data_IF_637112537905
#
_entry.id   IF_637112537905
#
_cell.length_a   1.000
_cell.length_b   1.000
_cell.length_c   1.000
_cell.angle_alpha   90.00
_cell.angle_beta   90.00
_cell.angle_gamma   90.00
#
_symmetry.space_group_name_H-M   'P 1'
#
loop_
_entity.id
_entity.type
_entity.pdbx_description
1 polymer ?
#
# COMPACT_ATOMS: atom_id res chain seq x y z
N UNK A 1 -19.78 -9.33 19.24
CA UNK A 1 -19.65 -8.24 19.10
C UNK A 1 -20.06 -7.59 18.13
N UNK A 2 -21.29 -6.10 18.55
CA UNK A 2 -21.61 -5.57 17.24
C UNK A 2 -21.06 -4.57 16.25
N UNK A 3 -21.88 -4.29 14.79
CA UNK A 3 -20.38 -3.58 14.01
C UNK A 3 -20.37 -2.49 14.62
N UNK A 4 -21.09 -1.51 15.24
CA UNK A 4 -20.98 -0.06 15.78
C UNK A 4 -19.70 0.20 16.84
N UNK A 5 -19.71 -0.95 17.97
CA UNK A 5 -18.32 -1.43 18.81
C UNK A 5 -16.97 -1.85 18.17
N UNK A 6 -17.31 -2.71 17.14
CA UNK A 6 -15.80 -2.74 16.33
C UNK A 6 -15.56 -1.68 15.50
N UNK A 7 -16.04 -0.82 14.27
CA UNK A 7 -16.08 0.41 14.50
C UNK A 7 -15.86 1.17 14.87
N UNK A 8 -16.08 1.71 16.18
CA UNK A 8 -15.61 2.46 17.12
C UNK A 8 -14.25 2.24 17.96
N UNK A 9 -14.07 0.95 18.19
CA UNK A 9 -12.69 0.50 18.62
C UNK A 9 -11.43 1.01 17.42
N UNK A 10 -12.10 0.31 16.21
CA UNK A 10 -10.86 0.44 15.19
C UNK A 10 -10.47 1.75 15.01
N UNK A 11 -12.03 2.49 15.01
CA UNK A 11 -11.72 4.23 14.58
C UNK A 11 -10.66 4.83 16.18
N UNK A 12 -10.55 4.82 16.94
CA UNK A 12 -10.12 5.08 18.19
C UNK A 12 -8.93 4.85 18.36
N UNK A 13 -8.31 3.21 17.90
CA UNK A 13 -7.37 3.26 18.04
C UNK A 13 -6.38 3.61 16.76
N UNK A 14 -6.87 4.10 15.96
CA UNK A 14 -6.55 5.01 14.60
C UNK A 14 -5.68 3.95 13.36
N UNK A 15 -6.68 2.50 13.35
CA UNK A 15 -6.55 1.81 12.33
C UNK A 15 -6.98 2.71 10.95
N UNK A 16 -5.99 2.34 9.85
CA UNK A 16 -5.93 2.43 8.37
C UNK A 16 -5.60 1.26 7.28
N UNK A 17 -5.88 1.59 6.37
CA UNK A 17 -5.55 0.68 5.02
C UNK A 17 -3.93 0.17 5.44
N UNK A 18 -3.42 -0.17 5.68
CA UNK A 18 -1.36 -0.43 5.69
C UNK A 18 -1.40 -0.57 4.35
N UNK A 19 -1.75 -1.40 3.48
CA UNK A 19 -1.44 -1.82 2.39
C UNK A 19 -1.42 -0.94 1.13
N UNK A 20 -1.69 -0.12 1.64
CA UNK A 20 -1.90 1.03 0.68
C UNK A 20 -1.94 2.51 0.92
N UNK A 21 -3.29 3.34 -0.11
CA UNK A 21 -2.84 4.39 0.50
C UNK A 21 -3.70 5.32 1.89
N UNK A 22 -4.10 4.15 2.89
CA UNK A 22 -4.40 4.39 4.55
C UNK A 22 -5.56 4.61 4.33
N UNK A 23 -6.43 4.01 3.46
CA UNK A 23 -8.11 4.23 3.44
C UNK A 23 -8.48 3.93 5.13
N UNK A 24 -9.51 5.04 6.33
CA UNK A 24 -10.26 4.68 7.29
C UNK A 24 -10.42 3.51 7.63
N UNK A 25 -9.95 2.27 7.79
CA UNK A 25 -10.93 0.97 8.17
C UNK A 25 -11.64 1.07 8.64
N UNK A 26 -12.45 1.74 10.01
CA UNK A 26 -13.77 1.49 10.20
C UNK A 26 -14.86 2.14 8.81
N UNK A 27 -14.43 2.96 8.15
CA UNK A 27 -15.33 3.23 7.12
C UNK A 27 -15.81 2.14 6.20
N UNK A 28 -14.96 1.82 6.23
CA UNK A 28 -15.03 0.00 5.50
C UNK A 28 -15.60 -0.93 5.74
N UNK A 29 -15.79 -0.83 7.39
CA UNK A 29 -16.26 -1.65 8.48
C UNK A 29 -17.58 -1.20 8.62
N UNK A 30 -17.99 -0.28 8.53
CA UNK A 30 -19.60 0.04 8.04
C UNK A 30 -20.44 -0.17 7.29
N UNK A 31 -19.72 -0.98 6.35
CA UNK A 31 -20.23 -1.61 5.03
C UNK A 31 -21.53 -2.35 5.86
N UNK A 32 -22.94 -2.58 4.44
CA UNK A 32 -24.01 -3.61 4.86
C UNK A 32 -24.02 -4.59 3.78
N UNK A 33 -24.67 -5.23 4.13
CA UNK A 33 -25.03 -6.24 2.77
C UNK A 33 -23.81 -7.36 2.20
N UNK A 34 -22.83 -7.47 2.92
CA UNK A 34 -21.99 -7.99 2.90
C UNK A 34 -21.56 -9.56 3.50
N UNK A 35 -21.71 -10.59 2.48
CA UNK A 35 -21.56 -11.85 2.02
C UNK A 35 -20.05 -12.34 2.30
N UNK A 36 -18.98 -11.39 2.11
CA UNK A 36 -17.46 -12.43 1.47
C UNK A 36 -16.37 -11.16 2.21
N UNK A 37 -15.34 -11.72 3.05
CA UNK A 37 -14.61 -10.89 3.76
C UNK A 37 -13.72 -11.64 3.30
N UNK A 38 -12.18 -10.78 2.78
CA UNK A 38 -11.41 -11.66 1.95
C UNK A 38 -10.36 -10.81 2.78
N UNK A 39 -8.93 -11.07 3.20
CA UNK A 39 -8.01 -10.93 3.93
C UNK A 39 -6.90 -10.94 2.55
N UNK A 40 -6.43 -9.90 1.92
CA UNK A 40 -5.29 -9.32 1.15
C UNK A 40 -4.12 -10.03 2.06
N UNK A 41 -3.23 -11.42 1.63
CA UNK A 41 -2.46 -12.04 2.12
C UNK A 41 -1.10 -12.57 1.49
N UNK A 42 -1.51 -11.48 -0.18
CA UNK A 42 -0.91 -12.35 -1.51
C UNK A 42 0.47 -11.14 -1.83
N UNK A 43 1.13 -10.34 -0.67
CA UNK A 43 2.29 -9.57 -0.64
C UNK A 43 2.89 -9.65 -1.71
N UNK A 44 2.54 -8.33 -2.65
CA UNK A 44 2.66 -8.22 -4.06
C UNK A 44 4.31 -7.03 -4.56
N UNK A 45 4.17 -6.42 -3.57
CA UNK A 45 5.74 -5.85 -3.74
C UNK A 45 6.99 -6.59 -3.83
N UNK A 46 7.95 -6.49 -4.81
CA UNK A 46 9.14 -7.15 -4.48
C UNK A 46 9.73 -6.92 -3.72
N UNK A 47 10.59 -7.95 -2.89
CA UNK A 47 11.54 -7.45 -1.72
C UNK A 47 10.72 -6.81 -0.47
N UNK A 48 9.39 -6.96 -0.48
CA UNK A 48 8.46 -6.65 0.73
C UNK A 48 8.38 -8.01 1.20
N UNK A 49 8.62 -8.32 2.63
CA UNK A 49 7.96 -9.38 2.85
C UNK A 49 7.31 -9.66 4.27
N UNK A 50 7.22 -8.33 5.41
CA UNK A 50 6.75 -7.77 6.31
C UNK A 50 5.35 -8.62 6.56
N UNK A 51 4.46 -8.72 6.03
CA UNK A 51 2.98 -9.36 5.89
C UNK A 51 3.31 -10.89 6.11
N UNK A 52 4.44 -11.74 5.50
CA UNK A 52 4.84 -13.08 5.54
C UNK A 52 5.19 -13.26 6.59
N UNK A 53 6.52 -12.71 7.56
CA UNK A 53 6.91 -12.79 8.76
C UNK A 53 5.78 -12.65 9.63
N UNK A 54 4.87 -11.30 9.81
CA UNK A 54 3.48 -11.50 10.63
C UNK A 54 2.51 -12.54 10.58
N UNK A 55 2.11 -13.60 9.31
CA UNK A 55 0.99 -14.29 8.97
C UNK A 55 1.66 -15.54 9.93
N UNK A 56 3.18 -15.77 10.28
CA UNK A 56 4.14 -17.29 11.20
C UNK A 56 3.80 -16.77 12.17
N UNK A 57 4.09 -15.24 12.80
CA UNK A 57 4.20 -15.21 13.95
C UNK A 57 2.98 -14.72 14.75
N UNK A 58 1.68 -14.20 14.08
CA UNK A 58 0.55 -13.89 14.57
C UNK A 58 -0.74 -14.21 13.98
N UNK A 59 -0.41 -15.75 13.34
CA UNK A 59 -1.49 -16.50 12.71
C UNK A 59 -2.85 -16.82 13.70
N UNK A 60 -2.63 -16.96 14.95
CA UNK A 60 -4.07 -17.12 15.89
C UNK A 60 -4.38 -15.56 16.22
N UNK A 61 -3.75 -14.75 16.40
CA UNK A 61 -4.47 -12.90 16.00
C UNK A 61 -5.30 -12.90 15.03
N UNK A 62 -4.60 -13.07 13.80
CA UNK A 62 -5.13 -12.65 12.82
C UNK A 62 -6.09 -13.55 12.17
N UNK A 63 -6.64 -14.86 12.45
CA UNK A 63 -7.50 -15.58 12.77
C UNK A 63 -9.03 -15.36 13.56
N UNK A 64 -8.21 -14.96 14.93
CA UNK A 64 -9.42 -14.27 15.94
C UNK A 64 -10.05 -13.01 15.03
N UNK A 65 -8.89 -12.03 15.07
CA UNK A 65 -9.37 -10.98 14.11
C UNK A 65 -10.70 -11.00 13.14
N UNK A 66 -10.33 -11.86 12.39
CA UNK A 66 -10.92 -12.43 11.03
C UNK A 66 -12.42 -12.93 11.49
N UNK A 67 -12.61 -13.59 12.56
CA UNK A 67 -13.82 -13.84 13.09
C UNK A 67 -14.34 -13.00 13.45
N UNK A 68 -14.01 -12.20 14.29
CA UNK A 68 -14.53 -11.05 14.93
C UNK A 68 -14.88 -9.60 13.66
N UNK A 69 -14.43 -9.72 12.87
CA UNK A 69 -14.56 -8.63 11.60
C UNK A 69 -15.75 -9.37 10.80
N UNK A 70 -15.88 -10.82 10.65
CA UNK A 70 -17.04 -11.61 10.02
C UNK A 70 -18.03 -11.51 10.47
N UNK A 71 -18.53 -11.42 11.93
CA UNK A 71 -19.53 -11.73 12.83
C UNK A 71 -20.11 -10.45 12.44
N UNK A 72 -19.25 -9.31 13.18
CA UNK A 72 -19.55 -7.54 12.74
C UNK A 72 -19.97 -7.15 11.36
N UNK A 73 -19.90 -8.17 10.47
CA UNK A 73 -20.60 -7.77 9.14
C UNK A 73 -21.11 -8.18 8.81
N UNK A 74 -21.69 -9.72 9.27
CA UNK A 74 -22.55 -10.83 8.76
C UNK A 74 -22.03 -11.47 7.67
N UNK A 75 -20.92 -11.26 7.50
CA UNK A 75 -20.64 -12.23 6.07
C UNK A 75 -20.37 -13.59 6.68
N UNK A 76 -20.99 -14.62 5.23
CA UNK A 76 -21.06 -15.78 5.30
C UNK A 76 -19.62 -16.18 5.10
N UNK A 77 -18.89 -15.80 4.36
CA UNK A 77 -17.50 -16.00 4.28
C UNK A 77 -16.15 -15.24 4.72
N UNK A 78 -15.30 -16.09 4.88
CA UNK A 78 -14.11 -15.30 5.08
C UNK A 78 -12.78 -16.29 4.80
N UNK A 79 -11.89 -15.31 3.99
CA UNK A 79 -10.61 -16.24 3.13
C UNK A 79 -9.29 -15.24 3.82
N UNK A 80 -8.12 -16.13 3.70
CA UNK A 80 -7.23 -15.40 3.53
C UNK A 80 -6.94 -15.66 2.23
N UNK A 81 -6.17 -14.79 0.98
CA UNK A 81 -5.61 -15.04 0.14
C UNK A 81 -4.16 -14.72 -0.25
N UNK A 82 -3.91 -15.80 -0.24
CA UNK A 82 -2.00 -16.08 -0.36
C UNK A 82 -1.56 -16.76 -1.71
N UNK A 83 -0.23 -15.81 -2.12
CA UNK A 83 0.36 -16.79 -3.39
C UNK A 83 0.37 -18.32 -3.39
N UNK A 84 0.52 -18.79 -3.99
CA UNK A 84 1.18 -20.25 -4.18
C UNK A 84 2.30 -20.87 -3.41
N UNK A 85 3.07 -20.05 -3.66
CA UNK A 85 4.90 -20.02 -3.03
C UNK A 85 4.62 -20.03 -1.20
N UNK A 86 3.69 -19.39 -0.54
CA UNK A 86 3.41 -18.72 0.68
C UNK A 86 3.19 -20.45 1.61
N UNK A 87 3.56 -21.54 1.25
CA UNK A 87 3.61 -22.52 2.29
C UNK A 87 3.63 -22.27 3.60
N UNK A 88 4.39 -21.76 4.38
CA UNK A 88 4.82 -21.96 5.30
C UNK A 88 3.50 -21.01 6.08
N UNK A 89 3.04 -20.00 5.41
CA UNK A 89 2.22 -18.81 6.10
C UNK A 89 0.59 -19.34 5.99
N UNK A 90 0.37 -19.91 4.95
CA UNK A 90 -0.48 -21.00 4.77
C UNK A 90 -0.98 -21.98 5.76
N UNK A 91 0.60 -22.85 6.26
CA UNK A 91 0.50 -23.91 7.22
C UNK A 91 -0.09 -22.81 8.36
N UNK A 92 0.64 -21.97 8.99
CA UNK A 92 0.54 -21.02 10.30
C UNK A 92 -0.83 -20.65 10.26
N UNK A 93 -1.48 -20.31 8.79
CA UNK A 93 -3.08 -19.91 9.34
C UNK A 93 -3.78 -20.96 9.37
N UNK A 94 -3.76 -22.07 8.84
CA UNK A 94 -4.27 -23.35 8.38
C UNK A 94 -4.60 -23.89 10.36
N UNK A 95 -3.22 -23.96 10.46
CA UNK A 95 -3.32 -24.29 11.66
C UNK A 95 -3.93 -23.95 12.97
N UNK A 96 -4.06 -22.49 12.84
CA UNK A 96 -4.62 -21.47 13.57
C UNK A 96 -6.57 -21.44 13.35
N UNK A 97 -6.84 -22.48 12.06
CA UNK A 97 -8.34 -22.23 12.20
C UNK A 97 -8.66 -21.62 11.02
N UNK A 98 -7.72 -20.73 10.31
CA UNK A 98 -8.01 -19.91 9.27
C UNK A 98 -8.41 -20.50 8.04
N UNK A 99 -9.20 -20.14 7.22
CA UNK A 99 -9.58 -20.78 6.03
C UNK A 99 -9.07 -19.92 4.80
N UNK A 100 -8.07 -20.40 4.11
CA UNK A 100 -7.53 -20.45 2.87
C UNK A 100 -7.34 -20.32 1.58
N UNK A 101 -7.73 -19.53 0.61
CA UNK A 101 -7.29 -19.44 -0.64
C UNK A 101 -6.27 -19.44 -1.56
N UNK A 102 -5.77 -20.05 -2.25
CA UNK A 102 -4.39 -19.92 -3.40
C UNK A 102 -4.84 -19.57 -4.14
N UNK A 103 -4.14 -18.13 -4.81
CA UNK A 103 -3.81 -17.84 -6.01
C UNK A 103 -2.13 -17.70 -6.66
N UNK A 104 -2.34 -17.63 -8.07
CA UNK A 104 -1.45 -18.16 -8.72
C UNK A 104 -0.20 -16.77 -8.38
N UNK A 105 1.19 -16.75 -8.90
CA UNK A 105 2.35 -16.00 -8.40
C UNK A 105 2.58 -15.67 -9.29
N UNK A 106 1.71 -14.13 -9.44
CA UNK A 106 1.90 -13.32 -10.04
C UNK A 106 1.61 -11.56 -9.62
N UNK A 107 2.30 -10.81 -10.38
CA UNK A 107 1.66 -9.47 -9.60
C UNK A 107 0.80 -8.51 -10.89
N UNK A 108 0.09 -8.00 -10.65
CA UNK A 108 0.02 -7.96 -9.00
C UNK A 108 -1.21 -8.79 -8.78
N UNK A 109 -1.28 -9.44 -8.10
CA UNK A 109 -2.45 -10.70 -7.80
C UNK A 109 -3.43 -9.88 -6.46
N UNK A 110 -2.39 -9.13 -5.49
CA UNK A 110 -2.70 -8.49 -4.44
C UNK A 110 -3.86 -7.10 -4.59
N UNK A 111 -4.01 -6.84 -5.89
CA UNK A 111 -4.75 -5.41 -6.23
C UNK A 111 -6.49 -6.29 -6.13
N UNK A 112 -6.76 -5.11 -5.24
CA UNK A 112 -8.15 -5.76 -4.58
C UNK A 112 -9.40 -5.63 -5.96
N UNK A 113 -9.33 -5.37 -6.66
CA UNK A 113 -10.58 -5.64 -7.83
C UNK A 113 -9.74 -6.96 -8.46
N UNK A 114 -8.45 -7.43 -8.68
CA UNK A 114 -8.16 -8.51 -9.30
C UNK A 114 -8.91 -9.71 -8.45
N UNK A 115 -7.93 -9.54 -6.88
CA UNK A 115 -8.21 -10.78 -6.23
C UNK A 115 -10.18 -10.51 -5.74
N UNK A 116 -10.84 -9.73 -6.19
CA UNK A 116 -12.26 -10.11 -5.72
C UNK A 116 -12.62 -10.94 -6.85
N UNK A 117 -12.23 -10.59 -8.27
CA UNK A 117 -12.55 -11.69 -9.49
C UNK A 117 -12.57 -12.83 -9.57
N UNK A 118 -10.97 -12.91 -8.95
CA UNK A 118 -9.62 -14.40 -8.81
C UNK A 118 -10.82 -15.40 -7.66
N UNK A 119 -10.93 -14.59 -6.58
CA UNK A 119 -11.76 -15.41 -5.37
C UNK A 119 -13.32 -15.91 -5.73
N UNK A 120 -13.86 -14.82 -6.12
CA UNK A 120 -15.39 -14.66 -6.51
C UNK A 120 -16.18 -14.92 -7.67
N UNK A 121 -15.29 -14.54 -8.72
CA UNK A 121 -15.71 -14.32 -9.77
C UNK A 121 -16.42 -13.15 -10.04
N UNK A 122 -16.83 -12.35 -9.18
CA UNK A 122 -18.13 -10.81 -9.56
C UNK A 122 -16.98 -9.69 -9.99
N UNK A 123 -17.31 -9.29 -10.50
CA UNK A 123 -16.91 -7.78 -10.92
C UNK A 123 -17.56 -6.67 -10.83
N UNK A 124 -16.46 -5.45 -9.66
CA UNK A 124 -16.43 -4.45 -9.58
C UNK A 124 -16.50 -3.35 -10.69
N UNK A 125 -17.93 -3.11 -10.54
CA UNK A 125 -18.04 -1.61 -11.41
C UNK A 125 -17.25 -0.68 -11.36
N UNK A 126 -17.13 -0.04 -12.86
CA UNK A 126 -15.83 0.79 -13.05
C UNK A 126 -16.30 2.37 -12.22
N UNK A 127 -14.96 2.64 -11.46
CA UNK A 127 -15.12 3.40 -10.37
C UNK A 127 -15.79 3.38 -9.12
N UNK A 128 -16.66 2.28 -9.06
CA UNK A 128 -16.99 1.49 -7.86
C UNK A 128 -16.14 1.08 -6.80
N UNK A 129 -16.95 0.98 -5.83
CA UNK A 129 -16.14 0.27 -4.22
C UNK A 129 -16.68 -1.25 -4.60
N UNK A 130 -15.32 -2.06 -3.97
CA UNK A 130 -15.70 -3.41 -3.66
C UNK A 130 -16.91 -3.84 -2.83
N UNK A 131 -17.79 -3.05 -1.88
CA UNK A 131 -18.77 -3.26 -0.94
C UNK A 131 -19.89 -2.83 -2.33
N UNK A 132 -19.93 -2.23 -3.19
CA UNK A 132 -21.24 -2.91 -4.17
C UNK A 132 -21.34 -4.32 -4.48
N UNK A 133 -20.26 -5.04 -4.64
CA UNK A 133 -20.51 -6.63 -5.11
C UNK A 133 -20.38 -7.17 -3.69
N UNK A 134 -20.95 -6.61 -2.20
CA UNK A 134 -20.85 -7.79 -1.43
C UNK A 134 -19.55 -8.27 -0.46
N UNK A 135 -18.86 -7.24 -0.92
CA UNK A 135 -17.13 -7.98 -0.62
C UNK A 135 -16.05 -6.81 0.22
N UNK A 136 -15.81 -7.13 1.12
CA UNK A 136 -14.74 -6.43 2.16
C UNK A 136 -13.44 -6.40 1.34
N UNK A 137 -12.47 -5.84 1.22
CA UNK A 137 -10.71 -6.57 1.48
C UNK A 137 -10.18 -5.46 2.12
N UNK A 138 -9.29 -6.17 3.21
CA UNK A 138 -8.50 -5.88 4.36
C UNK A 138 -6.72 -6.38 4.42
N UNK A 139 -6.18 -5.87 4.35
CA UNK A 139 -4.53 -5.75 3.87
C UNK A 139 -4.50 -6.94 5.45
N UNK A 140 -3.31 -7.80 5.60
CA UNK A 140 -2.99 -8.45 6.65
C UNK A 140 -2.42 -7.64 7.78
N UNK A 141 -1.90 -6.52 7.61
CA UNK A 141 -1.52 -5.51 8.54
C UNK A 141 -2.68 -5.21 9.10
N UNK A 142 -3.57 -4.54 8.22
CA UNK A 142 -4.51 -4.20 8.39
C UNK A 142 -5.50 -4.80 9.44
N UNK A 143 -5.80 -5.86 9.45
CA UNK A 143 -6.68 -6.98 10.32
C UNK A 143 -5.39 -6.75 11.70
N UNK A 144 -3.99 -7.26 11.53
CA UNK A 144 -3.46 -6.72 13.05
C UNK A 144 -3.85 -6.09 13.65
N UNK A 145 -3.74 -5.20 13.07
CA UNK A 145 -4.15 -3.73 14.08
C UNK A 145 -5.42 -3.83 14.22
N UNK A 146 -6.58 -4.39 13.39
CA UNK A 146 -7.81 -4.50 13.96
C UNK A 146 -7.96 -5.68 15.43
N UNK A 147 -6.97 -6.50 15.43
CA UNK A 147 -6.83 -7.38 16.36
C UNK A 147 -6.07 -6.71 17.80
N UNK A 148 -5.31 -5.83 17.23
CA UNK A 148 -4.30 -5.19 18.66
C UNK A 148 -5.78 -3.90 18.84
N UNK A 149 -6.47 -3.66 18.28
CA UNK A 149 -7.83 -2.41 18.68
C UNK A 149 -8.62 -2.91 19.45
N UNK A 150 -9.05 -4.41 19.31
CA UNK A 150 -9.64 -5.06 20.22
C UNK A 150 -9.62 -5.20 21.80
N UNK A 151 -7.96 -5.57 21.58
CA UNK A 151 -7.17 -5.64 23.31
C UNK A 151 -7.04 -4.26 23.84
N UNK A 152 -7.35 -3.13 23.20
CA UNK A 152 -7.62 -1.83 23.55
C UNK A 152 -6.11 -0.92 22.80
N UNK A 153 -5.06 -1.85 22.45
CA UNK A 153 -3.85 -1.34 21.79
C UNK A 153 -4.43 -0.74 20.54
N UNK A 154 -3.89 1.22 20.79
CA UNK A 154 -3.56 1.44 19.24
C UNK A 154 -2.55 1.34 18.21
N UNK A 155 -2.46 1.81 16.92
CA UNK A 155 -1.84 1.62 15.94
C UNK A 155 -0.44 2.54 16.15
N UNK A 156 0.61 2.25 17.21
CA UNK A 156 1.88 3.13 17.57
C UNK A 156 3.32 2.01 16.48
N UNK A 157 3.01 1.41 15.84
CA UNK A 157 4.12 0.22 15.21
C UNK A 157 3.70 0.23 13.96
N UNK A 158 4.56 -0.35 12.72
CA UNK A 158 4.57 -0.90 11.93
C UNK A 158 5.81 -1.93 11.43
N UNK A 159 5.96 -2.94 10.75
CA UNK A 159 6.19 -3.78 10.20
C UNK A 159 6.83 -3.35 8.90
N UNK A 160 8.50 -2.98 9.30
CA UNK A 160 8.99 -2.75 7.88
C UNK A 160 10.23 -3.48 7.72
N UNK A 161 10.13 -3.57 6.48
CA UNK A 161 11.08 -4.28 5.54
C UNK A 161 12.23 -3.44 4.69
N UNK A 162 13.64 -3.79 5.40
CA UNK A 162 14.79 -2.97 4.67
C UNK A 162 15.33 -4.01 3.99
N UNK A 163 15.50 -3.58 2.39
CA UNK A 163 16.15 -4.60 1.69
C UNK A 163 16.59 -3.76 0.47
N UNK A 164 17.56 -4.77 -0.34
CA UNK A 164 18.00 -4.22 -1.46
C UNK A 164 19.50 -4.00 -0.91
N UNK A 165 20.00 -2.93 -1.64
CA UNK A 165 21.59 -2.68 -1.72
C UNK A 165 22.11 -2.51 -0.08
N UNK A 166 21.81 -2.94 0.76
CA UNK A 166 22.14 -2.96 2.25
C UNK A 166 22.90 -4.23 2.55
N UNK A 167 23.83 -3.95 3.82
CA UNK A 167 25.00 -4.99 4.07
C UNK A 167 24.12 -6.37 4.93
N UNK A 168 23.17 -5.83 5.74
CA UNK A 168 22.15 -7.58 6.50
C UNK A 168 20.96 -6.44 6.02
N UNK A 169 20.35 -7.16 5.55
CA UNK A 169 18.82 -7.09 5.02
C UNK A 169 17.82 -7.76 6.00
N UNK A 170 16.68 -7.15 6.83
CA UNK A 170 15.81 -7.77 7.92
C UNK A 170 14.81 -7.54 7.87
N UNK A 171 13.63 -7.63 8.46
CA UNK A 171 12.30 -6.93 8.88
C UNK A 171 12.23 -6.92 10.42
N UNK A 172 11.99 -5.38 10.59
CA UNK A 172 11.31 -4.68 11.81
C UNK A 172 10.15 -4.40 12.15
N UNK A 173 10.18 -4.71 13.67
CA UNK A 173 8.84 -3.86 14.37
C UNK A 173 9.32 -2.51 14.86
N UNK A 174 8.56 -1.37 14.48
CA UNK A 174 8.94 0.09 14.49
C UNK A 174 8.18 0.78 14.90
N UNK A 175 8.25 1.95 16.00
CA UNK A 175 7.73 2.74 16.37
C UNK A 175 7.63 3.84 15.10
N UNK A 176 6.22 4.11 14.37
CA UNK A 176 5.82 5.56 14.03
C UNK A 176 6.28 6.43 13.91
N UNK A 177 6.70 6.87 12.68
CA UNK A 177 8.07 8.30 13.03
C UNK A 177 9.05 8.12 13.14
N UNK A 178 9.98 6.52 13.30
CA UNK A 178 11.21 6.63 13.22
C UNK A 178 11.55 7.09 11.82
N UNK A 179 13.06 7.84 11.70
CA UNK A 179 13.69 8.16 10.73
C UNK A 179 13.89 7.24 10.00
N UNK A 180 14.11 6.53 8.28
CA UNK A 180 14.36 6.01 7.69
C UNK A 180 15.80 5.53 7.78
N UNK A 181 16.68 6.76 7.64
CA UNK A 181 17.90 6.83 8.24
C UNK A 181 18.44 5.55 9.36
N UNK A 182 17.75 5.50 10.52
CA UNK A 182 18.02 4.56 11.77
C UNK A 182 17.86 3.66 11.26
N UNK A 183 17.13 3.01 10.31
CA UNK A 183 16.59 1.38 10.18
C UNK A 183 17.63 1.19 8.92
N UNK A 184 18.51 1.84 8.10
CA UNK A 184 19.05 1.98 7.28
C UNK A 184 20.49 1.42 7.86
N UNK A 185 20.93 2.05 8.89
CA UNK A 185 21.75 2.29 10.22
C UNK A 185 21.83 0.96 10.68
N UNK A 186 20.72 0.21 11.21
CA UNK A 186 20.66 -0.96 11.72
C UNK A 186 21.11 -2.32 10.58
N UNK A 187 20.52 -1.76 9.76
CA UNK A 187 20.47 -2.84 8.11
C UNK A 187 22.24 -2.67 7.59
N UNK A 188 22.96 -1.98 8.63
CA UNK A 188 24.90 -1.68 8.36
C UNK A 188 24.43 -0.79 7.09
N UNK A 189 23.87 0.07 6.76
CA UNK A 189 23.82 0.96 5.56
C UNK A 189 24.32 0.56 4.46
N UNK A 190 24.23 1.68 3.44
CA UNK A 190 23.96 1.23 2.17
C UNK A 190 25.01 0.56 0.96
N UNK A 191 25.12 -0.56 0.18
CA UNK A 191 26.46 -1.21 -0.39
C UNK A 191 26.58 -0.47 -1.70
N UNK A 192 26.04 0.18 -1.90
CA UNK A 192 26.53 0.95 -3.41
C UNK A 192 26.41 2.60 -3.30
N UNK A 193 27.51 3.34 -4.37
CA UNK A 193 28.19 4.43 -3.71
C UNK A 193 27.04 5.36 -4.19
N UNK A 194 26.01 5.13 -5.37
CA UNK A 194 25.16 6.18 -5.60
C UNK A 194 23.94 5.46 -5.05
N UNK A 195 23.16 5.64 -3.72
CA UNK A 195 22.05 5.09 -3.35
C UNK A 195 20.80 6.06 -3.86
N UNK A 196 19.45 5.50 -3.89
CA UNK A 196 18.55 5.99 -3.95
C UNK A 196 17.68 5.10 -2.62
N UNK A 197 16.81 5.83 -2.35
CA UNK A 197 15.86 5.05 -1.40
C UNK A 197 14.46 5.00 -1.41
N UNK A 198 13.62 3.79 -1.43
CA UNK A 198 12.63 3.59 -1.84
C UNK A 198 12.11 3.54 -0.39
N UNK A 199 10.80 4.38 -0.03
CA UNK A 199 9.69 4.68 0.97
C UNK A 199 8.45 3.00 0.12
N UNK A 200 8.69 2.16 1.09
CA UNK A 200 7.42 1.29 0.59
C UNK A 200 8.59 0.06 -0.19
N UNK A 201 7.71 -0.45 -1.63
CA UNK A 201 8.21 -0.92 -2.59
C UNK A 201 8.37 -0.30 -3.57
N UNK A 202 9.11 -0.87 -4.84
CA UNK A 202 9.67 -0.64 -5.68
C UNK A 202 8.58 -0.35 -6.95
N UNK A 203 7.74 -1.13 -6.87
CA UNK A 203 6.91 -1.03 -7.91
C UNK A 203 5.68 0.47 -7.72
N UNK A 204 5.29 0.68 -6.34
CA UNK A 204 4.43 1.94 -6.15
C UNK A 204 5.14 2.85 -5.03
N UNK A 205 6.12 2.43 -4.51
CA UNK A 205 6.77 3.52 -3.56
C UNK A 205 7.20 4.63 -4.29
N UNK A 206 7.13 5.44 -3.22
CA UNK A 206 8.16 7.11 -4.01
C UNK A 206 9.69 6.71 -3.53
N UNK A 207 10.75 7.84 -4.62
CA UNK A 207 12.16 7.54 -4.71
C UNK A 207 12.55 8.87 -3.62
N UNK A 208 13.50 8.59 -2.94
CA UNK A 208 14.21 10.00 -2.39
C UNK A 208 15.96 9.55 -2.84
N UNK A 209 16.49 10.99 -2.91
CA UNK A 209 17.96 11.44 -2.82
C UNK A 209 18.31 10.87 -1.70
N UNK A 210 18.09 11.06 -0.65
CA UNK A 210 17.81 11.07 0.92
C UNK A 210 17.05 10.07 1.41
N UNK A 211 17.64 9.58 2.66
CA UNK A 211 16.36 8.98 3.73
C UNK A 211 15.85 9.63 4.66
N UNK A 212 15.44 11.03 4.13
CA UNK A 212 14.85 12.50 4.86
C UNK A 212 13.26 11.68 5.55
N UNK A 213 12.71 10.44 5.23
CA UNK A 213 11.36 10.24 5.55
C UNK A 213 10.99 9.39 6.86
N UNK A 214 10.25 9.19 7.05
CA UNK A 214 9.83 8.99 8.41
C UNK A 214 9.06 7.84 8.22
N UNK A 215 8.58 6.43 8.87
CA UNK A 215 7.77 5.38 9.25
C UNK A 215 6.37 5.87 9.33
N UNK A 216 5.54 5.28 8.48
CA UNK A 216 4.12 5.78 8.72
C UNK A 216 3.02 4.78 8.95
N UNK A 217 2.12 4.42 9.46
CA UNK A 217 0.58 3.64 9.34
C UNK A 217 0.64 2.46 7.79
N UNK A 218 1.38 3.43 6.67
CA UNK A 218 1.18 2.49 5.66
C UNK A 218 2.84 2.59 4.93
N UNK A 219 3.57 2.79 5.55
CA UNK A 219 5.04 2.18 5.46
C UNK A 219 5.13 0.67 5.73
N UNK A 220 5.39 -0.18 4.68
CA UNK A 220 5.85 -1.14 4.85
C UNK A 220 7.49 -1.50 4.55
N UNK A 221 8.12 -0.65 3.50
CA UNK A 221 9.53 -1.61 3.42
C UNK A 221 10.46 0.13 3.36
N UNK A 222 11.70 -0.02 3.56
CA UNK A 222 12.96 0.76 2.73
C UNK A 222 14.20 0.36 2.27
N UNK A 223 13.66 0.80 1.14
CA UNK A 223 14.72 -0.39 -0.01
C UNK A 223 15.67 0.49 -0.39
N UNK A 224 16.82 0.19 -1.00
CA UNK A 224 18.19 0.99 -1.08
C UNK A 224 18.55 0.12 -2.52
N UNK A 225 18.32 0.59 -3.82
CA UNK A 225 18.59 0.57 -5.14
C UNK A 225 20.04 1.43 -5.43
N UNK A 226 20.65 0.88 -6.47
CA UNK A 226 21.54 2.00 -7.12
C UNK A 226 21.13 2.78 -8.00
N UNK A 227 21.92 4.15 -8.24
CA UNK A 227 21.08 5.33 -9.03
C UNK A 227 21.15 5.43 -10.26
N UNK A 228 22.24 3.94 -11.20
CA UNK A 228 21.91 3.52 -12.40
C UNK A 228 21.00 2.75 -12.66
N UNK A 229 19.94 2.41 -11.51
CA UNK A 229 19.16 1.27 -11.81
C UNK A 229 18.10 1.82 -12.59
N UNK A 230 17.10 0.72 -13.43
CA UNK A 230 16.03 0.92 -14.41
C UNK A 230 14.91 1.73 -13.38
N UNK A 231 14.77 1.00 -12.28
CA UNK A 231 13.85 1.82 -11.40
C UNK A 231 13.90 2.86 -11.21
N UNK A 232 15.53 3.63 -10.57
CA UNK A 232 15.66 5.00 -10.60
C UNK A 232 15.56 5.73 -11.63
N UNK A 233 15.74 5.70 -13.13
CA UNK A 233 15.90 5.93 -14.14
C UNK A 233 14.41 6.47 -14.85
N UNK A 234 13.57 5.38 -14.36
CA UNK A 234 11.91 5.50 -14.99
C UNK A 234 11.16 6.11 -13.85
N UNK A 235 11.16 5.80 -12.79
CA UNK A 235 10.37 6.31 -11.56
C UNK A 235 10.57 8.02 -11.20
N UNK A 236 11.83 8.79 -11.55
CA UNK A 236 12.40 10.07 -11.60
C UNK A 236 12.39 10.53 -12.84
N UNK A 237 12.07 10.35 -13.81
CA UNK A 237 12.52 11.06 -15.16
C UNK A 237 11.00 11.80 -15.14
N UNK A 238 11.30 13.52 -15.33
CA UNK A 238 10.11 14.56 -15.30
C UNK A 238 8.92 13.91 -16.18
N UNK A 239 7.51 14.42 -15.82
CA UNK A 239 6.81 13.52 -16.42
C UNK A 239 6.33 14.67 -17.99
N UNK A 240 6.46 16.44 -17.46
CA UNK A 240 6.82 17.29 -19.00
C UNK A 240 8.09 16.17 -19.61
N UNK A 241 9.02 15.94 -19.57
CA UNK A 241 9.89 15.66 -20.30
C UNK A 241 9.71 13.84 -20.75
N UNK A 242 8.64 13.65 -20.09
CA UNK A 242 8.75 11.84 -20.77
C UNK A 242 7.27 12.27 -21.60
N UNK A 243 6.51 13.57 -21.44
CA UNK A 243 5.18 14.24 -22.60
C UNK A 243 6.06 14.66 -23.91
N UNK A 244 7.27 15.20 -23.71
CA UNK A 244 8.09 15.44 -24.59
C UNK A 244 8.54 14.04 -25.64
N UNK A 245 9.17 13.12 -24.60
CA UNK A 245 9.67 12.19 -25.53
C UNK A 245 8.31 11.30 -26.16
N UNK A 246 7.63 10.81 -25.57
CA UNK A 246 6.31 10.71 -26.24
C UNK A 246 5.90 11.34 -27.17
N UNK A 247 5.70 12.25 -27.70
CA UNK A 247 5.62 12.98 -28.96
C UNK A 247 6.69 12.12 -29.99
N UNK A 248 7.98 12.35 -29.85
CA UNK A 248 9.14 12.07 -30.76
C UNK A 248 9.32 10.35 -30.81
N UNK A 249 9.20 9.57 -29.95
CA UNK A 249 9.58 8.26 -29.71
C UNK A 249 8.54 7.26 -29.71
N UNK A 250 7.31 7.79 -28.85
CA UNK A 250 6.19 6.67 -28.86
C UNK A 250 5.92 5.98 -30.46
N UNK A 251 6.51 4.80 -30.50
CA UNK A 251 5.78 4.14 -31.71
C UNK A 251 4.42 3.54 -31.60
N UNK A 252 3.29 4.13 -30.99
CA UNK A 252 1.90 4.06 -30.62
C UNK A 252 1.20 2.37 -30.41
N UNK A 253 2.30 1.92 -30.09
CA UNK A 253 1.76 0.27 -29.57
C UNK A 253 1.12 0.11 -28.94
N UNK A 254 0.42 -0.79 -28.10
CA UNK A 254 -1.18 -1.15 -27.15
C UNK A 254 -0.26 -2.49 -25.92
N UNK A 255 1.62 -1.95 -25.95
CA UNK A 255 1.72 -3.02 -25.06
C UNK A 255 1.65 -2.69 -23.81
N UNK A 256 1.61 -1.34 -23.32
CA UNK A 256 0.88 -0.89 -21.75
C UNK A 256 -0.56 -0.78 -21.41
N UNK A 257 -1.14 -1.53 -22.55
CA UNK A 257 -2.71 -1.76 -22.40
C UNK A 257 -2.69 -3.31 -22.17
N UNK A 258 -2.22 -4.18 -23.16
CA UNK A 258 -2.28 -5.51 -23.49
C UNK A 258 -1.48 -5.74 -21.85
N UNK A 259 -0.45 -5.70 -21.32
CA UNK A 259 -0.21 -6.06 -19.75
C UNK A 259 -0.86 -5.57 -18.46
N UNK A 260 -2.24 -4.23 -19.01
CA UNK A 260 -2.39 -3.63 -17.77
C UNK A 260 -3.67 -5.05 -17.22
N UNK A 261 -3.07 -4.78 -15.80
CA UNK A 261 -4.25 -6.04 -15.07
C UNK A 261 -5.49 -5.61 -15.00
N UNK A 262 -5.64 -4.42 -14.73
CA UNK A 262 -7.27 -3.99 -14.53
C UNK A 262 -8.24 -3.88 -16.40
N UNK A 263 -7.30 -3.67 -17.19
CA UNK A 263 -7.56 -4.04 -18.51
C UNK A 263 -7.98 -5.62 -18.84
N UNK A 264 -7.11 -6.76 -18.06
CA UNK A 264 -6.82 -7.80 -18.68
C UNK A 264 -8.27 -8.38 -17.65
N UNK A 265 -8.92 -7.72 -16.45
CA UNK A 265 -10.26 -8.31 -15.61
C UNK A 265 -10.94 -7.33 -16.32
N UNK A 266 -11.06 -6.86 -17.27
CA UNK A 266 -12.40 -6.13 -18.53
C UNK A 266 -12.54 -5.17 -18.82
N UNK A 267 -11.72 -4.01 -17.34
CA UNK A 267 -11.95 -2.34 -17.61
C UNK A 267 -11.23 -1.62 -18.96
N UNK A 268 -12.32 -0.72 -18.85
CA UNK A 268 -11.76 0.23 -20.14
C UNK A 268 -11.00 0.97 -19.72
N UNK A 269 -9.44 0.72 -19.68
CA UNK A 269 -8.23 1.46 -19.21
C UNK A 269 -7.86 0.99 -20.08
N UNK A 270 -7.05 1.89 -20.79
CA UNK A 270 -6.13 1.89 -22.09
C UNK A 270 -5.16 3.07 -21.96
N UNK A 271 -4.18 2.56 -21.48
CA UNK A 271 -3.17 3.44 -21.01
C UNK A 271 -2.42 4.12 -22.26
N UNK A 272 -2.30 3.18 -23.42
CA UNK A 272 -2.01 3.18 -24.58
C UNK A 272 -2.58 4.83 -25.38
N UNK A 273 -4.32 4.88 -24.92
CA UNK A 273 -5.06 6.16 -25.49
C UNK A 273 -4.32 7.28 -24.74
N UNK A 274 -4.79 7.11 -23.27
CA UNK A 274 -4.25 7.84 -22.95
C UNK A 274 -2.93 8.88 -22.64
N UNK A 275 -1.62 7.48 -23.14
CA UNK A 275 -0.64 8.35 -23.59
C UNK A 275 -0.63 9.00 -24.65
N UNK A 276 -1.19 8.61 -25.99
CA UNK A 276 -1.61 9.61 -26.90
C UNK A 276 -2.20 10.59 -26.51
N UNK A 277 -3.31 10.76 -25.68
CA UNK A 277 -3.80 11.66 -25.40
C UNK A 277 -2.90 13.02 -24.94
N UNK A 278 -2.25 12.36 -23.73
CA UNK A 278 -1.60 13.27 -23.01
C UNK A 278 -0.37 14.10 -24.35
N UNK A 279 0.33 13.44 -25.00
CA UNK A 279 1.28 13.84 -26.33
C UNK A 279 0.06 14.77 -27.23
N UNK A 280 -0.74 13.90 -27.79
CA UNK A 280 -1.62 14.99 -28.78
C UNK A 280 -2.83 15.99 -28.66
N UNK A 281 -2.88 16.46 -28.06
CA UNK A 281 -4.11 17.63 -27.64
C UNK A 281 -5.66 17.08 -28.69
N UNK A 282 -5.16 16.61 -29.99
CA UNK A 282 -6.38 16.47 -30.57
C UNK A 282 -6.96 14.97 -30.65
N UNK A 283 -6.11 14.38 -29.74
CA UNK A 283 -6.97 13.02 -29.32
C UNK A 283 -7.09 12.93 -28.01
N UNK A 284 -7.51 14.02 -26.91
CA UNK A 284 -8.07 14.52 -26.07
C UNK A 284 -9.35 14.38 -25.60
N UNK A 285 -9.73 13.69 -25.43
CA UNK A 285 -11.28 13.20 -24.88
C UNK A 285 -12.08 13.08 -23.51
N UNK A 286 -12.99 13.61 -23.29
CA UNK A 286 -12.97 13.43 -21.87
C UNK A 286 -13.25 12.17 -21.02
N UNK A 287 -13.59 11.12 -21.84
CA UNK A 287 -13.84 9.85 -21.49
C UNK A 287 -12.37 9.02 -21.54
N UNK A 288 -11.75 9.22 -22.51
CA UNK A 288 -9.70 8.47 -22.49
C UNK A 288 -9.35 9.27 -21.41
N UNK A 289 -9.35 10.73 -21.01
CA UNK A 289 -9.25 11.22 -20.01
C UNK A 289 -9.40 10.68 -17.91
N UNK A 290 -10.81 10.28 -18.56
CA UNK A 290 -11.59 9.53 -16.57
C UNK A 290 -10.95 8.19 -16.85
N UNK A 291 -10.68 7.74 -18.19
CA UNK A 291 -10.00 6.33 -17.71
C UNK A 291 -8.73 5.98 -16.79
N UNK A 292 -8.08 7.04 -16.56
CA UNK A 292 -7.33 7.17 -15.48
C UNK A 292 -7.48 6.77 -14.21
N UNK A 293 -9.10 7.39 -13.56
CA UNK A 293 -9.40 7.05 -12.54
C UNK A 293 -9.66 5.05 -11.86
N UNK A 294 -9.71 4.62 -13.28
CA UNK A 294 -9.49 3.04 -13.21
C UNK A 294 -8.09 2.66 -12.72
N UNK A 295 -7.14 3.57 -13.13
CA UNK A 295 -5.74 2.65 -12.67
C UNK A 295 -5.62 2.77 -11.18
N UNK A 296 -4.85 1.17 -11.15
CA UNK A 296 -4.06 0.91 -9.92
C UNK A 296 -2.99 1.54 -8.93
N UNK A 297 -1.84 1.82 -10.20
CA UNK A 297 -0.83 2.41 -10.52
C UNK A 297 0.03 1.21 -10.17
N UNK A 298 -0.41 0.23 -10.52
CA UNK A 298 1.08 -0.86 -10.08
C UNK A 298 2.38 -0.97 -11.06
N UNK A 299 2.23 -0.16 -11.78
CA UNK A 299 3.35 0.24 -12.33
C UNK A 299 3.95 -0.92 -13.80
N UNK A 300 3.03 -1.94 -14.02
CA UNK A 300 3.35 -3.04 -15.31
C UNK A 300 3.37 -2.17 -16.45
N UNK A 301 2.47 -0.97 -16.31
CA UNK A 301 2.49 -0.51 -18.22
C UNK A 301 4.08 0.19 -18.19
N UNK A 302 4.90 0.50 -17.41
CA UNK A 302 6.07 1.32 -17.29
C UNK A 302 6.97 1.36 -17.97
N UNK A 303 8.10 1.56 -18.19
CA UNK A 303 9.61 1.45 -18.76
C UNK A 303 9.81 0.01 -18.19
N UNK A 304 9.78 -0.31 -17.17
CA UNK A 304 9.95 -1.76 -16.45
C UNK A 304 9.63 -2.56 -16.55
N UNK A 305 8.18 -2.67 -17.33
CA UNK A 305 7.67 -4.07 -17.92
C UNK A 305 6.82 -4.22 -19.27
N UNK A 306 6.44 -3.11 -19.31
CA UNK A 306 5.75 -3.30 -20.58
C UNK A 306 6.15 -2.42 -21.98
N UNK A 307 6.51 -0.72 -21.67
CA UNK A 307 6.86 0.19 -22.66
C UNK A 307 7.93 0.25 -23.60
N UNK A 308 7.91 -0.25 -24.43
CA UNK A 308 9.49 -0.32 -25.30
C UNK A 308 10.07 1.22 -25.11
N UNK A 309 9.53 1.84 -25.03
CA UNK A 309 9.78 3.58 -25.30
C UNK A 309 10.18 4.13 -24.27
N UNK A 310 10.02 3.12 -23.05
CA UNK A 310 10.48 3.80 -21.32
C UNK A 310 9.86 4.53 -20.76
N UNK A 311 8.35 5.01 -21.23
CA UNK A 311 7.25 5.93 -21.10
C UNK A 311 6.95 5.39 -19.70
N UNK A 312 6.28 5.82 -18.61
CA UNK A 312 5.40 5.61 -17.74
C UNK A 312 3.58 6.18 -17.53
N UNK A 313 2.98 5.21 -18.03
CA UNK A 313 1.78 5.84 -18.07
C UNK A 313 0.93 5.72 -16.70
N UNK A 314 1.66 5.05 -15.70
CA UNK A 314 1.38 4.78 -13.98
C UNK A 314 1.24 6.47 -13.79
N UNK A 315 2.75 7.32 -14.16
CA UNK A 315 2.56 8.57 -13.65
C UNK A 315 2.42 9.73 -14.07
N UNK A 316 1.77 9.48 -15.91
CA UNK A 316 1.17 9.96 -16.18
C UNK A 316 -0.49 9.79 -15.54
N UNK A 317 -0.77 8.76 -15.04
CA UNK A 317 -2.12 8.81 -14.60
C UNK A 317 -2.19 9.41 -13.33
N UNK A 318 -0.97 9.54 -12.75
CA UNK A 318 -0.80 10.30 -11.80
C UNK A 318 -1.12 12.11 -11.18
N UNK A 319 -0.76 12.27 -12.46
CA UNK A 319 -0.62 13.80 -12.88
C UNK A 319 -1.81 14.12 -13.48
N UNK A 320 -2.69 12.90 -14.42
CA UNK A 320 -3.86 13.55 -14.73
C UNK A 320 -4.83 13.42 -13.47
N UNK A 321 -4.80 12.69 -12.74
CA UNK A 321 -5.89 11.73 -11.64
C UNK A 321 -5.85 13.51 -10.86
N UNK A 322 -4.79 13.62 -10.09
CA UNK A 322 -4.48 15.06 -9.70
C UNK A 322 -4.99 16.28 -10.37
N UNK A 323 -4.68 16.37 -11.65
CA UNK A 323 -5.62 17.39 -12.53
C UNK A 323 -7.04 17.52 -12.61
N UNK A 324 -7.29 16.44 -12.75
CA UNK A 324 -9.26 16.29 -12.47
C UNK A 324 -9.73 16.62 -11.75
N UNK A 325 -9.11 16.16 -10.47
CA UNK A 325 -9.58 16.26 -8.88
C UNK A 325 -9.76 17.49 -8.59
N UNK A 326 -8.40 18.52 -9.15
CA UNK A 326 -8.38 19.62 -8.88
C UNK A 326 -9.38 20.44 -9.65
N UNK A 327 -10.02 20.10 -10.75
CA UNK A 327 -11.00 20.96 -11.22
C UNK A 327 -12.55 20.07 -11.11
N UNK A 328 -12.74 19.34 -9.61
CA UNK A 328 -13.74 19.10 -9.66
C UNK A 328 -14.61 17.55 -10.51
N UNK A 329 -13.36 17.05 -11.03
CA UNK A 329 -13.85 16.26 -12.20
C UNK A 329 -13.81 14.84 -11.24
N UNK A 330 -14.75 13.99 -11.15
CA UNK A 330 -14.78 12.57 -10.41
C UNK A 330 -14.76 11.48 -11.07
N UNK A 331 -14.79 10.02 -10.37
CA UNK A 331 -14.16 9.02 -11.60
C UNK A 331 -15.83 8.47 -11.57
N UNK A 332 -16.65 9.01 -13.03
CA UNK A 332 -17.84 8.52 -13.33
C UNK A 332 -17.97 7.63 -14.82
N UNK A 333 -18.69 7.02 -14.60
CA UNK A 333 -18.12 5.58 -15.78
C UNK A 333 -19.58 5.31 -15.72
N UNK A 334 -20.23 4.95 -17.21
CA UNK A 334 -21.25 4.19 -17.17
C UNK A 334 -21.59 2.61 -17.15
N UNK A 335 -22.37 2.51 -16.66
CA UNK A 335 -22.59 1.02 -16.37
C UNK A 335 -22.34 0.16 -17.91
N UNK A 336 -21.92 -1.10 -17.43
CA UNK A 336 -21.51 -2.15 -18.97
C UNK A 336 -21.25 -3.50 -18.12
N UNK A 337 -21.50 -4.20 -18.90
CA UNK A 337 -20.85 -5.50 -18.94
C UNK A 337 -19.17 -5.79 -18.60
N UNK A 338 -18.71 -6.51 -17.86
CA UNK A 338 -17.24 -6.53 -17.83
C UNK A 338 -16.86 -7.71 -17.07
N UNK A 339 -16.66 -8.16 -18.37
CA UNK A 339 -15.70 -10.01 -18.05
C UNK A 339 -14.47 -9.60 -18.25
N UNK A 340 -13.44 -10.57 -17.74
CA UNK A 340 -12.21 -10.84 -18.12
C UNK A 340 -12.04 -11.48 -19.44
N UNK A 341 -10.82 -10.69 -19.59
CA UNK A 341 -10.03 -11.03 -21.09
C UNK A 341 -9.80 -12.33 -21.26
N UNK A 342 -10.31 -12.96 -22.23
CA UNK A 342 -10.17 -14.54 -22.52
C UNK A 342 -8.58 -14.92 -22.48
N UNK A 343 -7.53 -14.08 -22.75
CA UNK A 343 -6.34 -14.42 -22.73
C UNK A 343 -5.71 -14.08 -21.57
N UNK A 344 -6.14 -13.47 -20.84
CA UNK A 344 -5.36 -13.09 -19.05
C UNK A 344 -4.91 -14.39 -18.48
N UNK A 345 -4.93 -15.74 -18.60
CA UNK A 345 -4.18 -16.52 -17.91
C UNK A 345 -2.97 -16.60 -18.83
N UNK A 346 -2.59 -15.92 -20.25
CA UNK A 346 -1.64 -16.29 -20.64
C UNK A 346 -0.95 -15.03 -21.03
N UNK A 347 -1.36 -13.80 -20.10
CA UNK A 347 -0.81 -12.30 -20.00
C UNK A 347 -0.47 -11.84 -18.42
N UNK A 348 -0.60 -12.81 -17.61
CA UNK A 348 -0.02 -12.67 -16.13
C UNK A 348 1.61 -12.77 -16.08
N UNK A 349 2.16 -11.80 -15.10
CA UNK A 349 3.40 -11.42 -15.41
C UNK A 349 3.91 -12.31 -13.69
N UNK A 350 4.64 -13.56 -14.38
CA UNK A 350 5.04 -14.07 -12.97
C UNK A 350 6.03 -12.94 -11.99
N UNK A 351 5.94 -13.27 -10.81
CA UNK A 351 6.60 -12.68 -10.06
C UNK A 351 8.14 -12.88 -9.70
N UNK A 352 8.07 -13.56 -10.07
CA UNK A 352 10.21 -13.99 -10.12
C UNK A 352 10.47 -13.56 -11.91
N UNK A 353 9.95 -13.32 -12.93
CA UNK A 353 10.18 -12.92 -14.29
C UNK A 353 9.99 -11.66 -14.13
N UNK A 354 9.18 -10.42 -12.80
CA UNK A 354 9.18 -8.97 -12.83
C UNK A 354 10.67 -8.96 -11.91
N UNK A 355 11.11 -9.58 -10.67
CA UNK A 355 11.90 -9.40 -10.32
C UNK A 355 13.50 -8.95 -11.15
N UNK A 356 13.58 -10.58 -11.91
CA UNK A 356 14.56 -10.50 -12.68
C UNK A 356 14.72 -9.46 -13.79
N UNK A 357 13.46 -8.92 -14.33
CA UNK A 357 13.63 -7.44 -15.30
C UNK A 357 13.84 -6.52 -14.29
N UNK A 358 13.56 -6.09 -13.16
CA UNK A 358 13.90 -5.28 -12.53
C UNK A 358 15.46 -5.18 -11.98
N UNK A 359 16.37 -5.76 -12.00
CA UNK A 359 17.39 -6.33 -11.58
C UNK A 359 17.40 -6.38 -9.93
N UNK A 360 16.75 -7.32 -9.61
CA UNK A 360 15.86 -7.35 -8.12
C UNK A 360 16.58 -8.82 -7.53
N UNK A 361 16.45 -9.82 -8.60
CA UNK A 361 16.43 -11.31 -8.41
C UNK A 361 18.24 -11.03 -7.64
N UNK A 362 18.93 -10.65 -7.73
CA UNK A 362 20.22 -10.10 -6.69
C UNK A 362 20.23 -10.07 -5.26
N UNK A 363 18.90 -9.44 -4.68
CA UNK A 363 18.90 -9.02 -3.45
C UNK A 363 17.64 -10.24 -2.62
N UNK A 364 18.18 -10.49 -1.55
CA UNK A 364 17.32 -11.46 -0.64
C UNK A 364 15.88 -11.06 -0.32
N UNK A 365 14.98 -11.80 -0.96
CA UNK A 365 13.50 -11.66 -1.52
C UNK A 365 12.68 -12.05 0.25
N UNK A 366 13.79 -12.88 1.31
CA UNK A 366 12.70 -13.03 2.45
C UNK A 366 13.65 -13.48 3.58
N UNK A 367 13.78 -11.83 3.93
CA UNK A 367 15.37 -11.71 5.37
C UNK A 367 14.62 -12.33 6.44
N UNK A 368 15.64 -12.10 7.25
CA UNK A 368 15.26 -12.58 8.63
C UNK A 368 14.31 -11.77 9.59
N UNK A 369 13.63 -11.77 10.38
CA UNK A 369 13.23 -10.52 11.60
C UNK A 369 14.13 -10.48 12.50
N UNK A 370 14.63 -9.36 12.56
CA UNK A 370 15.16 -8.71 13.34
C UNK A 370 15.07 -7.81 14.96
N UNK A 371 13.83 -8.23 15.37
CA UNK A 371 13.22 -7.97 16.09
C UNK A 371 12.66 -6.04 16.30
N UNK A 372 12.25 -5.90 17.52
CA UNK A 372 11.60 -4.58 17.47
C UNK A 372 12.89 -3.41 17.79
N UNK A 373 12.39 -2.29 17.75
CA UNK A 373 13.51 -1.20 17.61
C UNK A 373 13.15 -0.21 18.45
N UNK A 374 13.82 0.11 19.38
CA UNK A 374 13.50 1.18 20.26
C UNK A 374 14.18 2.58 19.43
N UNK A 375 13.47 3.59 19.51
CA UNK A 375 14.42 5.21 19.51
C UNK A 375 14.07 5.68 20.55
N UNK A 376 15.10 7.40 20.75
CA UNK A 376 15.10 7.94 21.35
C UNK A 376 13.84 9.34 21.27
N UNK A 377 13.86 9.42 20.06
CA UNK A 377 12.60 10.35 19.17
C UNK A 377 12.02 9.90 17.82
N UNK A 378 10.64 10.13 17.78
CA UNK A 378 9.98 10.01 16.59
C UNK A 378 9.39 11.57 16.15
N UNK A 379 9.32 11.25 14.51
CA UNK A 379 8.81 12.97 14.48
C UNK A 379 7.34 12.45 14.04
N UNK A 380 6.25 12.31 13.97
CA UNK A 380 4.90 11.60 13.06
C UNK A 380 4.28 12.38 12.35
N UNK A 381 3.79 12.17 11.22
CA UNK A 381 3.42 13.23 9.96
C UNK A 381 2.30 13.03 10.74
N UNK A 382 1.51 14.40 10.63
CA UNK A 382 0.03 14.77 10.39
C UNK A 382 -0.68 14.29 9.97
N UNK A 383 -0.63 13.68 8.57
CA UNK A 383 -1.36 12.95 7.32
C UNK A 383 -0.59 11.68 7.46
N UNK A 384 -1.22 10.72 7.56
CA UNK A 384 -0.67 9.23 7.22
C UNK A 384 -1.43 8.49 6.72
N UNK A 385 -2.90 8.79 6.43
CA UNK A 385 -4.09 8.52 5.62
C UNK A 385 -4.48 8.94 4.32
N UNK A 386 -5.52 8.79 3.78
CA UNK A 386 -6.19 9.58 2.08
C UNK A 386 -6.68 10.67 3.04
N UNK A 387 -7.31 10.81 4.17
CA UNK A 387 -8.15 11.44 4.75
C UNK A 387 -7.34 13.38 5.06
N UNK A 388 -8.17 14.01 5.69
CA UNK A 388 -7.30 15.38 5.98
C UNK A 388 -6.19 14.79 7.28
N UNK A 389 -5.56 15.71 7.24
CA UNK A 389 -4.43 15.85 8.28
C UNK A 389 -5.10 15.81 9.68
N UNK A 390 -4.31 15.23 10.61
CA UNK A 390 -4.79 15.38 11.75
C UNK A 390 -4.49 16.75 12.47
N UNK A 391 -5.00 17.38 13.65
CA UNK A 391 -4.96 18.54 14.30
C UNK A 391 -4.75 18.11 15.53
N UNK A 392 -2.86 18.53 15.67
CA UNK A 392 -2.31 18.49 17.24
C UNK A 392 -3.47 18.74 18.52
N UNK A 393 -3.48 17.51 19.39
CA UNK A 393 -4.60 17.79 20.58
C UNK A 393 -3.19 17.78 21.90
N UNK A 394 -2.08 18.26 21.65
CA UNK A 394 -1.07 18.35 22.67
C UNK A 394 -0.08 19.96 22.23
N UNK A 395 0.11 20.23 23.45
CA UNK A 395 1.67 21.48 23.06
C UNK A 395 2.81 21.01 23.60
N UNK A 396 3.79 21.88 22.93
CA UNK A 396 5.19 21.84 22.38
C UNK A 396 5.39 21.80 24.63
N UNK A 397 6.33 20.68 24.78
CA UNK A 397 6.47 20.85 26.59
C UNK A 397 5.43 20.23 27.13
N UNK A 398 4.30 19.12 26.30
CA UNK A 398 3.67 18.31 27.06
C UNK A 398 4.17 17.36 27.53
N UNK A 399 4.16 15.86 28.54
CA UNK A 399 4.09 14.41 28.74
C UNK A 399 3.04 13.67 28.33
N UNK A 400 3.52 12.99 27.03
CA UNK A 400 2.68 12.04 26.85
C UNK A 400 3.39 10.76 27.08
N UNK A 401 2.43 9.24 27.19
CA UNK A 401 2.47 8.24 27.39
C UNK A 401 2.55 7.50 26.15
N UNK A 402 2.91 6.23 25.87
CA UNK A 402 2.81 5.78 24.34
C UNK A 402 1.37 5.01 24.30
N UNK A 403 1.01 5.31 23.08
CA UNK A 403 -0.57 5.13 22.94
C UNK A 403 -1.93 6.21 22.88
N UNK A 404 -1.08 7.43 23.78
CA UNK A 404 -1.36 8.58 23.96
C UNK A 404 -2.97 9.08 22.75
N UNK A 405 -3.47 9.61 22.27
CA UNK A 405 -3.99 10.39 21.84
C UNK A 405 -3.08 11.89 21.75
N UNK A 406 -2.70 11.83 20.45
CA UNK A 406 -1.93 13.17 20.34
C UNK A 406 -2.42 14.40 19.07
N UNK A 407 -2.88 13.66 17.86
CA UNK A 407 -3.58 14.51 17.31
C UNK A 407 -5.29 13.68 16.78
N UNK A 408 -5.83 14.37 16.44
CA UNK A 408 -7.35 13.99 15.77
C UNK A 408 -7.52 14.64 14.25
N UNK A 409 -8.31 14.25 13.67
CA UNK A 409 -8.93 14.30 12.05
C UNK A 409 -9.99 15.50 12.69
N UNK A 410 -9.74 16.84 12.35
CA UNK A 410 -11.03 17.70 11.82
C UNK A 410 -12.58 17.20 12.13
N UNK A 411 -13.36 17.80 12.49
CA UNK A 411 -14.36 17.17 13.49
C UNK A 411 -15.38 17.32 11.71
N UNK A 412 -15.95 15.67 11.56
CA UNK A 412 -16.63 15.54 10.25
C UNK A 412 -15.82 15.11 8.95
N UNK A 413 -14.20 15.38 9.33
CA UNK A 413 -13.25 15.15 8.16
C UNK A 413 -13.33 13.74 8.03
N UNK A 414 -13.11 12.84 6.74
CA UNK A 414 -12.46 11.50 7.37
C UNK A 414 -11.09 11.59 7.51
N UNK A 415 -11.03 10.51 8.81
CA UNK A 415 -9.12 10.25 8.77
C UNK A 415 -9.69 9.45 10.15
N UNK A 416 -8.92 8.98 10.79
CA UNK A 416 -8.46 8.56 12.02
C UNK A 416 -7.55 9.20 13.23
N UNK A 417 -7.65 9.24 14.99
CA UNK A 417 -6.84 9.59 15.57
C UNK A 417 -5.17 9.18 15.17
N UNK A 418 -4.80 10.09 15.31
CA UNK A 418 -3.04 9.25 15.54
C UNK A 418 -2.52 9.37 17.58
N UNK A 419 -1.53 8.78 17.56
CA UNK A 419 -1.17 7.98 18.82
C UNK A 419 0.33 8.05 18.83
N UNK A 420 0.61 8.71 19.96
CA UNK A 420 2.11 9.04 20.33
C UNK A 420 2.74 7.34 20.57
N UNK A 421 3.37 7.28 19.64
CA UNK A 421 4.29 5.91 19.39
C UNK A 421 5.40 5.70 20.52
N UNK A 422 5.81 6.51 20.95
CA UNK A 422 6.53 6.33 22.30
C UNK A 422 6.58 7.25 23.50
N UNK A 423 6.61 6.82 24.87
CA UNK A 423 6.32 7.66 25.76
C UNK A 423 7.33 8.99 25.50
N UNK A 424 7.18 10.22 26.40
CA UNK A 424 8.08 11.61 26.27
C UNK A 424 7.60 12.55 26.41
N UNK A 425 8.46 13.62 25.76
CA UNK A 425 7.73 15.66 25.65
C UNK A 425 7.45 15.53 24.54
N UNK A 426 6.89 16.12 24.11
CA UNK A 426 6.51 17.11 22.93
C UNK A 426 7.85 17.91 22.24
N UNK A 427 8.26 17.91 22.06
CA UNK A 427 9.47 18.83 21.69
C UNK A 427 9.02 19.79 20.28
N UNK A 428 8.48 19.55 19.63
CA UNK A 428 8.41 20.45 18.16
C UNK A 428 6.98 19.85 17.73
N UNK A 429 6.32 21.07 17.09
CA UNK A 429 5.18 20.69 16.80
C UNK A 429 5.38 21.83 15.40
N UNK A 430 4.83 21.01 14.29
CA UNK A 430 4.81 21.90 12.59
C UNK A 430 3.88 21.84 12.05
N UNK A 431 3.60 22.34 11.04
CA UNK A 431 1.94 22.24 10.31
C UNK A 431 2.23 20.94 9.63
N UNK A 432 3.07 20.20 9.60
CA UNK A 432 3.25 18.72 9.29
C UNK A 432 3.06 17.75 9.76
N UNK A 433 3.49 18.09 11.14
CA UNK A 433 4.54 16.56 12.04
C UNK A 433 4.50 17.06 13.43
N UNK A 434 4.13 16.38 14.24
CA UNK A 434 4.45 16.25 15.60
C UNK A 434 6.03 15.93 15.95
N UNK A 435 6.72 16.36 16.88
CA UNK A 435 8.24 15.22 17.22
C UNK A 435 8.22 15.18 19.05
N UNK A 436 8.17 13.59 19.59
CA UNK A 436 8.37 13.10 20.56
C UNK A 436 9.66 13.09 21.12
N UNK A 437 10.56 13.70 22.00
CA UNK A 437 11.45 12.84 22.10
C UNK A 437 11.14 12.28 23.83
N UNK A 438 12.02 10.57 23.64
CA UNK A 438 12.35 10.19 24.92
C UNK A 438 12.62 10.63 26.07
N UNK A 439 12.07 10.97 27.36
CA UNK A 439 12.37 10.96 28.73
C UNK A 439 13.25 10.52 28.71
N UNK A 440 14.22 9.86 29.44
CA UNK A 440 14.60 9.28 30.63
C UNK A 440 14.29 8.98 31.84
N UNK A 441 14.20 7.69 32.03
CA UNK A 441 13.53 8.05 33.57
C UNK A 441 14.76 7.94 34.26
N UNK A 442 15.07 9.18 34.55
CA UNK A 442 15.92 9.75 35.73
C UNK A 442 15.32 9.46 37.13
N UNK A 443 16.23 8.01 37.13
CA UNK A 443 15.43 7.37 38.50
C UNK A 443 15.97 8.07 39.94
#
# INVERSE_FOLDING_TARGET
>A
MNASELCAKVFEAGVVGAGGAGFPTHVKLKARDIDTYLINAAECEPLLSGDCHLMRTEARRLVAAAEAVTEALGAARVLFVLKKKYVAERAALEAAGGSVFVVGDYYPAGDEIIMIQEVTGRTVPEGGLPLKVGVVVNNVETLYNIGRALEGHPVTRSWVTVGGAVREPGIWLVPLGTPAAKLLDLAGGPTTADPWYIDGGPMTGPYHREPDFHITKTSNGVLVVPGDSALVRYETMDVERMIRQARFACIQCNQCTVACSRNLVGYHLEPHRIMRAMAYPEQRTADVLRQAFLCSECNLCSGLHACPMQLSPRRVNQVLKKALRGQGIGPAFPEREIAPHPLRPYRLVPTNRLMARLGLSAYEDHPPYRGEVAVDEVFLPLRQHLGAPCLPRVAVGDVVAEGQVVAVPPEGALGVPLHASLGGRVTEITDGALRITAIGMEG
#
